data_IF_256224877543
#
_entry.id   IF_256224877543
#
_cell.length_a   1.000
_cell.length_b   1.000
_cell.length_c   1.000
_cell.angle_alpha   90.00
_cell.angle_beta   90.00
_cell.angle_gamma   90.00
#
_symmetry.space_group_name_H-M   'P 1'
#
loop_
_entity.id
_entity.type
_entity.pdbx_description
1 polymer ?
#
# COMPACT_ATOMS: atom_id res chain seq x y z
N UNK A 1 91.83 -23.93 -17.17
CA UNK A 1 91.95 -22.98 -18.51
C UNK A 1 91.88 -21.71 -17.75
N UNK A 2 92.43 -20.76 -18.70
CA UNK A 2 92.25 -19.53 -18.62
C UNK A 2 90.73 -18.70 -18.42
N UNK A 3 90.06 -17.73 -17.58
CA UNK A 3 88.75 -17.27 -17.76
C UNK A 3 88.39 -16.93 -18.92
N UNK A 4 87.62 -16.83 -19.38
CA UNK A 4 87.29 -15.74 -20.82
C UNK A 4 87.04 -14.24 -20.11
N UNK A 5 87.78 -13.70 -21.50
CA UNK A 5 87.91 -11.91 -21.03
C UNK A 5 86.36 -12.01 -20.12
N UNK A 6 85.19 -11.87 -20.70
CA UNK A 6 84.06 -11.36 -20.21
C UNK A 6 83.58 -11.83 -18.93
N UNK A 7 84.23 -12.45 -18.19
CA UNK A 7 84.34 -12.97 -16.64
C UNK A 7 85.29 -12.40 -15.61
N UNK A 8 86.74 -12.05 -16.05
CA UNK A 8 87.69 -11.18 -15.68
C UNK A 8 87.28 -10.69 -14.62
N UNK A 9 86.33 -9.66 -14.59
CA UNK A 9 86.14 -8.64 -13.76
C UNK A 9 85.07 -8.75 -12.49
N UNK A 10 84.56 -10.13 -12.43
CA UNK A 10 83.26 -10.64 -11.64
C UNK A 10 84.12 -10.57 -10.60
N UNK A 11 83.02 -10.16 -9.42
CA UNK A 11 83.39 -10.20 -7.86
C UNK A 11 83.57 -11.32 -7.48
N UNK A 12 84.18 -11.35 -6.54
CA UNK A 12 84.18 -13.05 -5.67
C UNK A 12 82.78 -12.96 -4.97
N UNK A 13 82.77 -13.91 -5.28
CA UNK A 13 81.05 -14.49 -4.24
C UNK A 13 80.00 -14.79 -5.95
N UNK A 14 78.69 -14.95 -5.76
CA UNK A 14 77.57 -14.59 -6.85
C UNK A 14 77.14 -13.39 -7.39
N UNK A 15 77.39 -13.55 -8.95
CA UNK A 15 76.81 -12.35 -9.77
C UNK A 15 75.68 -13.11 -10.72
N UNK A 16 75.05 -12.56 -10.67
CA UNK A 16 74.49 -12.57 -12.04
C UNK A 16 74.48 -11.69 -13.00
N UNK A 17 74.77 -12.27 -14.18
CA UNK A 17 74.99 -11.51 -15.58
C UNK A 17 74.05 -11.25 -16.66
N UNK A 18 73.05 -10.32 -16.54
CA UNK A 18 71.61 -10.26 -17.33
C UNK A 18 72.08 -9.80 -18.78
N UNK A 19 73.21 -9.73 -18.91
CA UNK A 19 73.52 -9.24 -20.77
C UNK A 19 73.45 -10.37 -21.33
N UNK A 20 73.22 -10.80 -22.36
CA UNK A 20 73.48 -11.85 -23.21
C UNK A 20 74.33 -12.27 -23.76
N UNK A 21 74.60 -13.18 -23.30
CA UNK A 21 73.84 -14.59 -22.75
C UNK A 21 74.12 -14.29 -21.16
N UNK A 22 72.67 -14.35 -21.22
CA UNK A 22 72.51 -14.62 -19.33
C UNK A 22 73.08 -15.81 -18.22
N UNK A 23 73.31 -15.23 -17.83
CA UNK A 23 74.86 -16.42 -17.12
C UNK A 23 74.94 -16.32 -15.82
N UNK A 24 74.66 -17.31 -14.91
CA UNK A 24 75.15 -17.21 -13.46
C UNK A 24 76.72 -17.45 -12.82
N UNK A 25 77.25 -16.47 -12.68
CA UNK A 25 78.77 -16.85 -12.29
C UNK A 25 79.03 -17.02 -11.08
N UNK A 26 79.74 -17.68 -10.54
CA UNK A 26 80.22 -18.08 -9.15
C UNK A 26 81.58 -18.06 -9.00
N UNK A 27 82.14 -16.88 -8.26
CA UNK A 27 83.63 -16.68 -7.76
C UNK A 27 84.05 -17.35 -6.80
N UNK A 28 85.39 -17.96 -6.37
CA UNK A 28 85.95 -18.15 -5.19
C UNK A 28 87.39 -18.16 -5.35
N UNK A 29 87.82 -17.58 -4.52
CA UNK A 29 89.24 -17.88 -4.10
C UNK A 29 89.40 -19.68 -3.77
N UNK A 30 90.95 -20.29 -4.68
CA UNK A 30 91.12 -21.28 -4.78
C UNK A 30 92.84 -21.59 -4.66
N UNK A 31 93.59 -21.66 -3.56
CA UNK A 31 94.72 -22.19 -3.20
C UNK A 31 95.63 -21.45 -4.89
N UNK A 32 96.05 -20.07 -4.87
CA UNK A 32 96.82 -19.01 -5.13
C UNK A 32 95.95 -18.75 -6.75
N UNK A 33 94.94 -19.24 -7.14
CA UNK A 33 93.47 -18.78 -7.99
C UNK A 33 92.58 -18.28 -7.66
N UNK A 34 91.73 -18.38 -9.00
CA UNK A 34 90.21 -18.65 -8.80
C UNK A 34 88.77 -19.69 -9.37
N UNK A 35 88.75 -20.31 -8.81
CA UNK A 35 87.62 -21.50 -9.42
C UNK A 35 85.99 -20.66 -9.62
N UNK A 36 85.75 -20.68 -10.68
CA UNK A 36 84.67 -19.96 -11.01
C UNK A 36 83.63 -20.84 -11.78
N UNK A 37 82.26 -21.30 -11.38
CA UNK A 37 81.35 -21.80 -12.07
C UNK A 37 80.38 -21.16 -13.03
N UNK A 38 80.11 -20.93 -14.35
CA UNK A 38 79.03 -20.45 -14.87
C UNK A 38 78.39 -21.35 -15.13
N UNK A 39 76.72 -20.91 -15.37
CA UNK A 39 75.95 -21.82 -15.44
C UNK A 39 75.06 -21.17 -15.82
N UNK A 40 74.66 -21.31 -17.41
CA UNK A 40 73.73 -20.32 -18.53
C UNK A 40 72.22 -20.66 -17.77
N UNK A 41 71.70 -19.43 -18.24
CA UNK A 41 70.34 -19.15 -17.33
C UNK A 41 69.47 -19.08 -18.59
N UNK A 42 69.93 -19.30 -20.12
CA UNK A 42 68.66 -19.12 -20.87
C UNK A 42 67.56 -20.22 -20.77
N UNK A 43 67.86 -21.71 -20.11
CA UNK A 43 67.29 -22.96 -20.36
C UNK A 43 66.49 -22.74 -18.96
N UNK A 44 66.76 -21.61 -18.13
CA UNK A 44 65.74 -21.78 -16.57
C UNK A 44 64.36 -20.24 -16.84
N UNK A 45 65.13 -19.44 -17.46
CA UNK A 45 64.11 -17.70 -18.07
C UNK A 45 62.93 -18.79 -18.56
N UNK A 46 63.23 -19.79 -19.72
CA UNK A 46 61.87 -20.24 -20.27
C UNK A 46 61.26 -21.10 -19.77
N UNK A 47 61.63 -22.23 -18.76
CA UNK A 47 61.10 -22.46 -17.72
C UNK A 47 59.92 -21.98 -16.70
N UNK A 48 60.74 -20.74 -16.64
CA UNK A 48 59.82 -19.81 -15.63
C UNK A 48 58.82 -19.24 -16.17
N UNK A 49 59.24 -18.82 -17.63
CA UNK A 49 57.87 -17.93 -18.40
C UNK A 49 56.99 -19.38 -18.40
N UNK A 50 57.35 -20.52 -18.98
CA UNK A 50 56.37 -21.87 -18.91
C UNK A 50 55.59 -21.98 -18.11
N UNK A 51 56.44 -21.97 -16.05
CA UNK A 51 55.54 -22.65 -15.68
C UNK A 51 54.25 -20.61 -15.34
N UNK A 52 55.09 -20.12 -15.32
CA UNK A 52 53.88 -18.45 -15.30
C UNK A 52 53.00 -18.74 -16.16
N UNK A 53 52.87 -18.86 -17.84
CA UNK A 53 51.69 -18.81 -18.15
C UNK A 53 50.95 -20.39 -18.06
N UNK A 54 51.38 -21.52 -17.19
CA UNK A 54 50.41 -22.53 -17.25
C UNK A 54 49.68 -21.85 -15.92
N UNK A 55 50.91 -21.22 -14.86
CA UNK A 55 49.69 -20.98 -13.48
C UNK A 55 48.91 -20.05 -13.68
N UNK A 56 48.76 -18.84 -14.71
CA UNK A 56 47.56 -17.66 -15.08
C UNK A 56 46.83 -18.90 -15.83
N UNK A 57 47.16 -19.66 -16.76
CA UNK A 57 45.80 -20.42 -17.56
C UNK A 57 45.07 -21.19 -16.64
N UNK A 58 45.88 -21.76 -15.45
CA UNK A 58 45.06 -22.56 -14.17
C UNK A 58 44.20 -21.78 -13.22
N UNK A 59 44.71 -20.63 -13.24
CA UNK A 59 43.87 -19.05 -12.62
C UNK A 59 43.08 -18.71 -13.62
N UNK A 60 42.94 -18.59 -14.47
CA UNK A 60 41.92 -18.11 -15.37
C UNK A 60 40.54 -19.35 -15.57
N UNK A 61 41.06 -20.53 -15.21
CA UNK A 61 40.36 -21.79 -15.64
C UNK A 61 39.36 -22.05 -14.11
N UNK A 62 39.87 -21.68 -13.27
CA UNK A 62 39.41 -22.03 -11.63
C UNK A 62 38.54 -20.26 -11.78
N UNK A 63 39.16 -19.41 -12.28
CA UNK A 63 38.31 -18.33 -12.46
C UNK A 63 36.50 -18.12 -12.89
N UNK A 64 37.23 -18.78 -14.29
CA UNK A 64 35.91 -19.16 -15.25
C UNK A 64 34.79 -20.52 -14.59
N UNK A 65 35.33 -21.00 -13.87
CA UNK A 65 34.32 -22.26 -13.75
C UNK A 65 33.82 -21.51 -12.24
N UNK A 66 34.32 -21.15 -11.32
CA UNK A 66 33.80 -20.37 -10.18
C UNK A 66 32.62 -19.34 -10.73
N UNK A 67 33.28 -18.56 -11.38
CA UNK A 67 32.30 -17.84 -12.10
C UNK A 67 30.94 -18.15 -12.83
N UNK A 68 31.11 -19.55 -13.36
CA UNK A 68 29.73 -19.82 -14.05
C UNK A 68 29.45 -21.14 -13.02
N UNK A 69 29.56 -21.70 -12.18
CA UNK A 69 28.78 -22.08 -10.73
C UNK A 69 28.20 -20.92 -10.72
N UNK A 70 28.84 -19.88 -9.59
CA UNK A 70 28.08 -18.52 -9.38
C UNK A 70 27.37 -18.53 -9.67
N UNK A 71 27.15 -17.94 -11.20
CA UNK A 71 26.07 -17.74 -11.95
C UNK A 71 24.96 -18.93 -12.16
N UNK A 72 25.32 -19.91 -12.08
CA UNK A 72 24.46 -20.99 -11.48
C UNK A 72 23.36 -20.87 -10.52
N UNK A 73 24.26 -20.97 -9.53
CA UNK A 73 23.89 -20.71 -8.33
C UNK A 73 22.70 -19.71 -7.81
N UNK A 74 22.91 -18.64 -8.52
CA UNK A 74 22.39 -17.55 -8.53
C UNK A 74 20.95 -17.41 -9.10
N UNK A 75 21.37 -17.82 -10.01
CA UNK A 75 20.23 -18.31 -11.06
C UNK A 75 18.89 -19.32 -10.53
N UNK A 76 18.96 -20.15 -9.60
CA UNK A 76 18.75 -21.10 -9.46
C UNK A 76 17.71 -21.10 -7.44
N UNK A 77 18.58 -20.51 -7.39
CA UNK A 77 18.08 -20.24 -5.80
C UNK A 77 17.58 -18.43 -5.78
N UNK A 78 17.97 -17.48 -6.58
CA UNK A 78 17.58 -16.19 -6.58
C UNK A 78 16.23 -16.14 -7.39
N UNK A 79 16.04 -16.81 -8.73
CA UNK A 79 14.89 -16.51 -9.46
C UNK A 79 13.38 -16.63 -9.07
N UNK A 80 13.25 -18.34 -8.40
CA UNK A 80 12.31 -18.74 -7.50
C UNK A 80 11.62 -17.33 -6.65
N UNK A 81 12.58 -17.22 -5.63
CA UNK A 81 12.56 -16.44 -4.27
C UNK A 81 11.49 -14.85 -5.12
N UNK A 82 12.46 -14.19 -6.31
CA UNK A 82 11.81 -13.16 -6.41
C UNK A 82 10.37 -12.87 -7.51
N UNK A 83 9.95 -14.64 -8.47
CA UNK A 83 9.03 -14.64 -8.47
C UNK A 83 7.74 -14.82 -7.65
N UNK A 84 8.32 -15.16 -5.93
CA UNK A 84 7.54 -15.49 -5.09
C UNK A 84 7.37 -14.57 -4.49
N UNK A 85 8.11 -13.27 -4.28
CA UNK A 85 7.91 -12.43 -4.11
C UNK A 85 7.01 -11.05 -4.93
N UNK A 86 7.06 -11.75 -6.15
CA UNK A 86 6.15 -10.60 -7.22
C UNK A 86 4.90 -11.21 -7.28
N UNK A 87 4.69 -12.47 -7.01
CA UNK A 87 3.66 -12.99 -6.45
C UNK A 87 2.80 -12.71 -5.20
N UNK A 88 3.12 -12.70 -4.28
CA UNK A 88 3.05 -12.36 -2.85
C UNK A 88 2.63 -10.43 -3.34
N UNK A 89 2.96 -9.67 -3.75
CA UNK A 89 3.19 -8.70 -4.23
C UNK A 89 1.50 -8.48 -4.82
N UNK A 90 1.85 -8.99 -6.03
CA UNK A 90 0.25 -9.20 -6.91
C UNK A 90 -1.01 -9.58 -6.31
N UNK A 91 -0.80 -10.87 -5.45
CA UNK A 91 -1.88 -11.05 -4.55
C UNK A 91 -2.42 -10.06 -3.94
N UNK A 92 -1.41 -8.67 -3.20
CA UNK A 92 -1.63 -8.05 -1.99
C UNK A 92 -1.95 -6.71 -2.91
N UNK A 93 -2.05 -6.55 -4.28
CA UNK A 93 -2.57 -5.40 -4.88
C UNK A 93 -3.82 -5.84 -5.19
N UNK A 94 -3.97 -6.99 -5.75
CA UNK A 94 -4.72 -7.48 -6.38
C UNK A 94 -6.51 -8.00 -5.33
N UNK A 95 -5.70 -8.44 -4.09
CA UNK A 95 -6.78 -8.81 -3.57
C UNK A 95 -7.43 -10.35 -3.14
N UNK A 96 -6.17 -11.10 -4.54
CA UNK A 96 -6.73 -12.64 -5.04
C UNK A 96 -5.28 -13.16 -5.03
N UNK A 97 -5.70 -14.02 -4.23
CA UNK A 97 -4.44 -15.28 -4.25
C UNK A 97 -4.91 -15.98 -5.33
N UNK A 98 -3.97 -16.41 -6.26
CA UNK A 98 -3.57 -16.92 -7.58
C UNK A 98 -2.44 -18.55 -7.17
N UNK A 99 -2.73 -19.84 -7.73
CA UNK A 99 -1.83 -20.69 -7.23
C UNK A 99 -0.29 -20.49 -7.85
N UNK A 100 0.33 -20.82 -6.93
CA UNK A 100 1.82 -20.57 -7.40
C UNK A 100 2.19 -21.70 -9.08
N UNK A 101 2.63 -21.02 -10.18
CA UNK A 101 3.32 -22.00 -11.17
C UNK A 101 3.62 -23.40 -10.59
N UNK A 102 3.59 -24.51 -11.17
CA UNK A 102 3.98 -26.00 -10.70
C UNK A 102 5.61 -25.74 -10.87
N UNK A 103 6.41 -24.50 -11.90
CA UNK A 103 7.64 -24.54 -11.60
C UNK A 103 8.50 -23.99 -10.74
N UNK A 104 7.42 -23.38 -9.71
CA UNK A 104 8.44 -22.47 -8.34
C UNK A 104 8.17 -23.91 -7.19
N UNK A 105 7.43 -24.53 -7.51
CA UNK A 105 7.28 -26.36 -6.36
C UNK A 105 8.49 -27.24 -6.97
N UNK A 106 9.94 -26.48 -6.33
CA UNK A 106 10.99 -27.16 -6.68
C UNK A 106 10.95 -28.19 -5.62
N UNK A 107 11.87 -29.67 -5.80
CA UNK A 107 11.92 -30.31 -4.09
C UNK A 107 13.12 -30.22 -3.80
N UNK A 108 13.22 -28.86 -3.42
CA UNK A 108 14.41 -28.26 -2.69
C UNK A 108 13.34 -27.35 -1.50
N UNK A 109 15.02 -26.70 -0.34
CA UNK A 109 14.07 -26.06 0.95
C UNK A 109 13.41 -24.66 -0.11
N UNK A 110 13.70 -24.25 -1.00
CA UNK A 110 12.88 -23.26 -1.63
C UNK A 110 11.65 -23.57 -1.72
N UNK A 111 11.53 -24.50 -2.55
CA UNK A 111 10.02 -25.62 -3.29
C UNK A 111 9.42 -25.75 -1.81
N UNK A 112 9.82 -26.27 -0.83
CA UNK A 112 9.53 -26.29 0.20
C UNK A 112 8.28 -24.91 0.85
N UNK A 113 9.22 -23.83 1.19
CA UNK A 113 9.20 -22.98 1.70
C UNK A 113 8.06 -22.03 1.06
N UNK A 114 7.80 -22.25 -0.71
CA UNK A 114 7.26 -21.66 -2.02
C UNK A 114 5.86 -22.04 -1.34
N UNK A 115 5.80 -23.82 -1.28
CA UNK A 115 4.78 -24.58 -1.31
C UNK A 115 3.44 -24.17 0.43
N UNK A 116 4.35 -24.30 1.29
CA UNK A 116 4.31 -23.56 2.60
C UNK A 116 3.30 -22.12 3.16
N UNK A 117 4.11 -21.03 2.23
CA UNK A 117 3.48 -19.63 2.16
C UNK A 117 2.39 -19.84 1.20
N UNK A 118 2.41 -20.63 -0.09
CA UNK A 118 0.97 -20.68 -1.03
C UNK A 118 0.35 -21.60 0.02
N UNK A 119 0.31 -22.18 0.93
CA UNK A 119 -0.62 -23.01 1.20
C UNK A 119 -1.27 -22.06 2.49
N UNK A 120 -0.20 -21.45 2.96
CA UNK A 120 -0.65 -20.23 4.02
C UNK A 120 -1.59 -19.22 3.44
N UNK A 121 -1.10 -18.80 2.77
CA UNK A 121 -1.84 -17.57 2.03
C UNK A 121 -3.33 -17.85 1.42
N UNK A 122 -2.92 -19.17 0.78
CA UNK A 122 -4.53 -19.56 0.38
C UNK A 122 -6.03 -19.56 1.65
N UNK A 123 -4.99 -20.56 2.96
CA UNK A 123 -5.71 -20.36 4.12
C UNK A 123 -6.27 -18.92 4.64
N UNK A 124 -5.74 -18.21 4.19
CA UNK A 124 -5.77 -16.58 4.51
C UNK A 124 -6.62 -15.90 3.80
N UNK A 125 -6.65 -16.60 2.36
CA UNK A 125 -7.83 -15.52 1.66
C UNK A 125 -9.13 -16.48 1.67
N UNK A 126 -8.96 -17.89 1.89
CA UNK A 126 -10.18 -18.54 2.09
C UNK A 126 -11.23 -18.20 3.38
N UNK A 127 -9.96 -17.73 4.62
CA UNK A 127 -10.79 -17.01 5.80
C UNK A 127 -11.60 -15.63 5.68
N UNK A 128 -10.35 -14.57 4.78
CA UNK A 128 -11.16 -13.53 4.12
C UNK A 128 -12.25 -13.65 3.65
N UNK A 129 -12.39 -14.17 2.33
CA UNK A 129 -13.48 -14.68 1.62
C UNK A 129 -14.87 -14.86 2.46
N UNK A 130 -14.53 -16.12 3.52
CA UNK A 130 -15.85 -16.36 4.08
C UNK A 130 -16.02 -15.37 5.22
N UNK A 131 -15.17 -14.79 6.13
CA UNK A 131 -15.39 -13.51 6.90
C UNK A 131 -16.06 -12.30 5.82
N UNK A 132 -16.31 -12.11 4.64
CA UNK A 132 -17.03 -11.24 4.04
C UNK A 132 -18.12 -11.94 3.42
N UNK A 133 -18.29 -13.11 3.16
CA UNK A 133 -19.49 -13.99 2.76
C UNK A 133 -20.67 -13.53 4.24
N UNK A 134 -19.93 -13.97 4.82
CA UNK A 134 -20.83 -13.60 6.24
C UNK A 134 -21.03 -12.03 6.56
N UNK A 135 -20.04 -11.59 6.44
CA UNK A 135 -20.72 -9.98 6.91
C UNK A 135 -22.13 -9.62 5.97
N UNK A 136 -21.99 -10.18 4.44
CA UNK A 136 -23.04 -9.99 3.43
C UNK A 136 -23.95 -10.48 3.96
N UNK A 137 -24.12 -12.04 4.22
CA UNK A 137 -25.23 -12.59 4.69
C UNK A 137 -25.92 -12.17 5.59
N UNK A 138 -25.00 -12.22 6.93
CA UNK A 138 -25.93 -10.95 8.26
C UNK A 138 -26.09 -9.68 7.55
N UNK A 139 -25.94 -8.78 6.60
CA UNK A 139 -26.31 -7.79 6.42
C UNK A 139 -27.94 -8.26 6.04
N UNK A 140 -28.22 -9.31 5.18
CA UNK A 140 -29.65 -9.35 4.28
C UNK A 140 -30.36 -9.97 5.37
N UNK A 141 -30.04 -10.79 6.66
CA UNK A 141 -30.29 -11.33 7.22
C UNK A 141 -30.98 -10.24 8.61
N UNK A 142 -30.26 -8.85 9.12
CA UNK A 142 -30.67 -7.66 9.41
C UNK A 142 -31.73 -7.04 8.71
N UNK A 143 -32.17 -7.00 7.68
CA UNK A 143 -32.43 -5.74 6.85
C UNK A 143 -33.61 -6.17 7.32
N UNK A 144 -33.86 -7.88 6.11
CA UNK A 144 -35.19 -8.29 6.54
C UNK A 144 -36.66 -8.29 7.83
N UNK A 145 -35.98 -8.50 9.08
CA UNK A 145 -36.87 -7.83 9.96
C UNK A 145 -36.82 -6.45 10.46
N UNK A 146 -36.04 -5.65 10.08
CA UNK A 146 -36.16 -4.15 9.91
C UNK A 146 -36.55 -3.79 9.58
N UNK A 147 -36.82 -3.98 8.20
CA UNK A 147 -37.99 -3.80 7.13
C UNK A 147 -39.62 -4.12 7.44
N UNK A 148 -39.12 -5.32 8.03
CA UNK A 148 -40.82 -5.59 8.72
C UNK A 148 -41.53 -4.91 9.77
N UNK A 149 -40.08 -4.57 10.26
CA UNK A 149 -40.59 -3.47 11.76
C UNK A 149 -41.08 -2.24 11.73
N UNK A 150 -40.40 -1.35 10.51
CA UNK A 150 -40.76 0.02 10.14
C UNK A 150 -41.61 -0.15 9.13
N UNK A 151 -42.52 -1.31 8.13
CA UNK A 151 -43.58 -1.44 7.93
C UNK A 151 -44.61 -1.49 8.87
N UNK A 152 -44.50 -2.28 9.85
CA UNK A 152 -45.40 -2.26 10.86
C UNK A 152 -45.60 -1.36 11.57
N UNK A 153 -44.83 -0.38 11.52
CA UNK A 153 -45.16 1.46 12.34
C UNK A 153 -45.63 1.86 11.56
N UNK A 154 -45.44 1.79 9.94
CA UNK A 154 -46.05 2.63 9.40
C UNK A 154 -47.76 1.98 9.28
N UNK A 155 -47.66 0.98 9.26
CA UNK A 155 -49.39 0.74 9.09
C UNK A 155 -49.61 1.25 10.49
N UNK A 156 -49.34 0.96 11.78
CA UNK A 156 -49.97 1.33 13.19
C UNK A 156 -50.29 2.95 13.00
N UNK A 157 -49.44 3.70 12.43
CA UNK A 157 -49.35 4.96 12.48
C UNK A 157 -50.47 5.39 11.51
N UNK A 158 -51.39 4.72 10.24
CA UNK A 158 -52.65 5.01 10.27
C UNK A 158 -53.32 4.46 10.44
N UNK A 159 -53.81 4.16 11.97
CA UNK A 159 -54.77 3.61 13.13
C UNK A 159 -54.77 4.74 13.59
N UNK A 160 -56.01 4.88 14.33
CA UNK A 160 -56.06 5.61 15.52
C UNK A 160 -55.78 5.70 16.52
N UNK A 161 -54.62 5.80 17.08
CA UNK A 161 -53.48 5.89 18.24
C UNK A 161 -54.05 6.74 19.58
N UNK A 162 -54.02 6.00 20.81
CA UNK A 162 -53.61 7.64 21.89
C UNK A 162 -52.36 7.89 21.94
N UNK A 163 -52.46 9.16 22.66
CA UNK A 163 -50.69 9.75 22.98
C UNK A 163 -49.91 8.74 23.39
N UNK A 164 -50.23 8.04 24.46
CA UNK A 164 -49.16 7.11 24.94
C UNK A 164 -48.62 6.30 24.02
N UNK A 165 -50.17 5.33 23.18
CA UNK A 165 -49.13 4.71 22.01
C UNK A 165 -48.43 5.49 21.02
N UNK A 166 -48.81 6.40 20.31
CA UNK A 166 -47.86 7.66 19.62
C UNK A 166 -46.48 7.53 19.92
N UNK A 167 -46.40 7.64 21.24
CA UNK A 167 -45.29 8.25 21.49
C UNK A 167 -44.35 6.92 21.48
N UNK A 168 -44.65 5.44 21.90
CA UNK A 168 -44.37 4.46 22.18
C UNK A 168 -44.05 3.80 20.44
N UNK A 169 -44.75 4.31 19.49
CA UNK A 169 -44.72 3.99 17.85
C UNK A 169 -43.12 4.96 17.49
N UNK A 170 -43.54 6.03 17.68
CA UNK A 170 -42.30 6.77 17.32
C UNK A 170 -40.86 7.03 18.28
N UNK A 171 -41.16 6.05 19.33
CA UNK A 171 -39.45 5.56 19.81
C UNK A 171 -39.25 4.25 19.17
N UNK A 172 -40.26 3.58 19.02
CA UNK A 172 -39.83 2.09 18.50
C UNK A 172 -39.75 2.27 16.37
N UNK A 173 -39.84 3.40 16.03
CA UNK A 173 -39.38 4.05 14.99
C UNK A 173 -38.12 4.40 14.52
N UNK A 174 -37.97 5.24 15.87
CA UNK A 174 -36.40 5.60 16.30
C UNK A 174 -35.37 4.53 15.95
N UNK A 175 -36.27 3.91 16.93
CA UNK A 175 -34.96 2.77 17.31
C UNK A 175 -34.60 1.64 15.46
N UNK A 176 -36.00 2.04 15.39
CA UNK A 176 -35.60 0.71 13.97
C UNK A 176 -34.83 1.94 12.91
N UNK A 177 -34.78 2.84 12.88
CA UNK A 177 -34.12 3.91 11.75
C UNK A 177 -32.62 4.01 12.17
N UNK A 178 -32.48 3.93 13.74
CA UNK A 178 -30.89 3.46 13.87
C UNK A 178 -30.58 2.56 13.93
N UNK A 179 -31.20 1.36 13.91
CA UNK A 179 -30.77 -0.16 13.93
C UNK A 179 -30.28 -0.12 12.08
N UNK A 180 -31.21 0.44 11.58
CA UNK A 180 -30.83 0.57 10.15
C UNK A 180 -29.79 1.41 9.48
N UNK A 181 -29.68 2.01 10.12
CA UNK A 181 -28.18 3.29 9.98
C UNK A 181 -26.55 2.74 10.06
N UNK A 182 -27.18 1.65 11.67
CA UNK A 182 -25.71 1.00 12.25
C UNK A 182 -25.31 -0.04 11.19
N UNK A 183 -26.43 -0.94 10.59
CA UNK A 183 -26.13 -2.27 9.68
C UNK A 183 -25.69 -1.58 8.20
N UNK A 184 -26.31 -0.69 7.64
CA UNK A 184 -26.04 -0.14 6.68
C UNK A 184 -24.35 0.42 6.84
N UNK A 185 -24.06 1.38 7.84
CA UNK A 185 -22.53 2.34 8.21
C UNK A 185 -21.61 0.43 8.27
N UNK A 186 -21.70 -0.25 9.28
CA UNK A 186 -21.06 -2.02 9.30
C UNK A 186 -21.11 -2.29 7.75
N UNK A 187 -22.21 -2.38 6.59
CA UNK A 187 -21.99 -2.57 5.64
C UNK A 187 -21.20 -2.24 4.34
N UNK A 188 -21.18 -1.59 4.66
CA UNK A 188 -20.67 -0.21 3.89
C UNK A 188 -18.93 -0.24 4.07
N UNK A 189 -18.41 0.08 5.46
CA UNK A 189 -17.48 -0.35 6.09
C UNK A 189 -17.01 -2.33 5.71
N UNK A 190 -17.84 -3.20 5.22
CA UNK A 190 -17.49 -4.56 5.54
C UNK A 190 -16.89 -5.05 4.08
N UNK A 191 -17.62 -4.23 3.13
CA UNK A 191 -17.84 -4.30 1.87
C UNK A 191 -16.72 -3.35 1.03
N UNK A 192 -15.48 -2.70 1.58
CA UNK A 192 -14.49 -2.10 1.37
C UNK A 192 -13.53 -3.03 0.64
N UNK A 193 -13.32 -3.86 0.78
CA UNK A 193 -12.99 -4.83 -0.08
C UNK A 193 -13.27 -5.60 -1.01
N UNK A 194 -14.46 -5.50 -1.63
CA UNK A 194 -15.01 -5.77 -3.15
C UNK A 194 -14.79 -4.93 -3.84
N UNK A 195 -14.30 -5.43 -4.96
CA UNK A 195 -14.16 -4.63 -6.69
C UNK A 195 -14.34 -2.87 -5.69
N UNK A 196 -13.86 -2.29 -5.73
CA UNK A 196 -14.33 -0.99 -6.08
C UNK A 196 -13.89 -0.50 -7.53
N UNK A 197 -15.00 -0.66 -8.06
CA UNK A 197 -15.08 0.24 -9.55
C UNK A 197 -13.74 1.54 -9.25
N UNK A 198 -13.31 1.86 -10.24
CA UNK A 198 -12.02 3.23 -10.09
C UNK A 198 -13.33 4.03 -11.11
N UNK A 199 -13.82 4.98 -10.67
CA UNK A 199 -14.59 5.84 -11.11
C UNK A 199 -13.99 7.34 -10.72
N UNK A 200 -14.15 8.66 -11.77
CA UNK A 200 -13.80 10.12 -11.08
C UNK A 200 -14.47 10.70 -10.54
N UNK A 201 -13.76 11.41 -9.49
CA UNK A 201 -14.82 11.81 -8.62
C UNK A 201 -16.39 12.98 -9.48
N UNK A 202 -15.91 13.24 -10.14
CA UNK A 202 -17.23 13.69 -10.94
C UNK A 202 -18.70 13.26 -11.66
N UNK A 203 -17.66 11.61 -11.56
CA UNK A 203 -18.99 10.51 -12.11
C UNK A 203 -19.53 10.41 -10.49
N UNK A 204 -19.26 9.74 -9.45
CA UNK A 204 -19.10 9.17 -8.40
C UNK A 204 -20.33 11.12 -7.79
N UNK A 205 -19.96 12.43 -8.19
CA UNK A 205 -20.80 13.26 -7.86
C UNK A 205 -21.79 13.40 -8.67
N UNK A 206 -21.84 13.51 -9.82
CA UNK A 206 -23.41 13.24 -10.71
C UNK A 206 -24.25 12.35 -9.93
N UNK A 207 -23.73 10.86 -9.90
CA UNK A 207 -24.49 10.21 -9.46
C UNK A 207 -25.18 9.87 -8.03
N UNK A 208 -24.36 11.22 -7.06
CA UNK A 208 -24.85 11.05 -5.64
C UNK A 208 -26.24 12.13 -6.28
N UNK A 209 -25.29 13.37 -7.08
CA UNK A 209 -26.62 14.34 -7.32
C UNK A 209 -27.66 14.23 -7.99
N UNK A 210 -28.11 13.23 -8.98
CA UNK A 210 -29.30 12.62 -9.31
C UNK A 210 -29.97 11.74 -8.10
N UNK A 211 -29.46 11.39 -7.13
CA UNK A 211 -29.84 11.21 -5.79
C UNK A 211 -30.70 12.05 -4.87
N UNK A 212 -29.61 12.95 -4.62
CA UNK A 212 -30.08 13.96 -3.46
C UNK A 212 -30.66 15.13 -3.59
N UNK A 213 -30.64 15.72 -5.24
CA UNK A 213 -31.37 16.96 -5.56
C UNK A 213 -32.86 16.91 -5.26
N UNK A 214 -33.61 15.87 -6.02
CA UNK A 214 -34.87 15.53 -5.97
C UNK A 214 -35.69 15.91 -4.22
N UNK A 215 -34.91 14.91 -3.66
CA UNK A 215 -34.47 14.77 -1.90
C UNK A 215 -34.84 16.31 -1.26
N UNK A 216 -33.22 16.74 -1.99
CA UNK A 216 -33.55 18.45 -0.67
C UNK A 216 -34.35 19.22 -1.20
N UNK A 217 -34.80 19.04 -2.78
CA UNK A 217 -35.64 20.14 -3.33
C UNK A 217 -37.23 19.57 -2.77
N UNK A 218 -37.51 18.15 -2.19
CA UNK A 218 -39.21 18.20 -0.93
C UNK A 218 -38.93 18.63 0.08
N UNK A 219 -37.43 18.65 0.30
CA UNK A 219 -37.11 19.34 1.82
C UNK A 219 -36.99 21.06 1.62
N UNK A 220 -37.84 21.73 0.82
CA UNK A 220 -37.17 23.24 0.44
C UNK A 220 -36.33 23.53 0.43
N UNK A 221 -35.01 22.73 -0.04
CA UNK A 221 -33.62 23.55 0.34
C UNK A 221 -32.94 22.85 -1.06
N UNK A 222 -31.71 24.23 -1.51
CA UNK A 222 -31.11 23.84 -2.51
C UNK A 222 -29.89 23.25 -2.49
N UNK A 223 -29.92 22.23 -3.31
CA UNK A 223 -28.29 21.17 -3.78
C UNK A 223 -27.42 21.82 -4.67
N UNK A 224 -26.22 21.71 -4.83
CA UNK A 224 -25.88 22.43 -6.21
C UNK A 224 -24.48 21.76 -5.91
N UNK A 225 -24.57 20.91 -7.09
CA UNK A 225 -23.30 20.25 -7.13
C UNK A 225 -22.26 21.07 -8.59
N UNK A 226 -20.46 21.37 -8.15
CA UNK A 226 -19.91 22.06 -8.98
C UNK A 226 -18.85 21.57 -9.28
N UNK A 227 -17.83 22.01 -10.39
CA UNK A 227 -16.68 21.38 -10.30
C UNK A 227 -16.01 22.94 -10.38
N UNK A 228 -15.09 23.06 -9.64
CA UNK A 228 -13.92 23.92 -9.80
C UNK A 228 -12.70 23.06 -9.82
N UNK A 229 -12.25 22.24 -10.34
CA UNK A 229 -10.84 21.80 -10.73
C UNK A 229 -11.34 20.10 -10.85
N UNK A 230 -10.42 19.35 -11.48
CA UNK A 230 -10.65 18.17 -11.51
C UNK A 230 -10.11 17.14 -10.34
N UNK A 231 -9.98 16.57 -9.82
CA UNK A 231 -9.28 15.82 -8.76
C UNK A 231 -8.64 14.28 -9.66
N UNK A 232 -7.51 14.37 -9.59
CA UNK A 232 -6.58 13.68 -10.56
C UNK A 232 -6.90 12.20 -9.28
N UNK A 233 -6.94 10.81 -10.19
CA UNK A 233 -6.76 9.66 -9.66
C UNK A 233 -8.69 9.03 -10.15
N UNK A 234 -8.27 7.63 -9.40
CA UNK A 234 -9.77 7.27 -9.57
C UNK A 234 -10.48 6.11 -8.26
N UNK A 235 -11.53 6.10 -8.09
CA UNK A 235 -12.31 6.11 -6.34
C UNK A 235 -12.96 5.11 -6.43
N UNK A 236 -12.86 4.85 -5.13
CA UNK A 236 -14.24 3.61 -5.28
C UNK A 236 -15.40 4.09 -5.29
N UNK A 237 -16.57 3.84 -6.25
CA UNK A 237 -17.63 4.79 -6.29
C UNK A 237 -18.71 4.35 -5.36
N UNK A 238 -18.28 3.30 -4.62
CA UNK A 238 -19.20 3.00 -3.36
C UNK A 238 -19.14 4.36 -2.17
N UNK A 239 -17.48 4.25 -1.60
CA UNK A 239 -17.00 4.56 -0.80
C UNK A 239 -17.58 6.04 -0.60
N UNK A 240 -16.75 6.82 -2.25
CA UNK A 240 -16.75 7.97 -2.02
C UNK A 240 -18.17 8.59 -2.38
N UNK A 241 -19.48 7.70 -3.01
CA UNK A 241 -21.15 8.04 -2.59
C UNK A 241 -20.97 7.74 -1.34
N UNK A 242 -21.01 6.85 -0.59
CA UNK A 242 -20.76 7.16 1.27
C UNK A 242 -20.57 8.33 1.57
N UNK A 243 -19.46 8.65 1.50
CA UNK A 243 -18.85 9.66 2.04
C UNK A 243 -20.05 11.20 1.70
N UNK A 244 -19.98 11.29 0.19
CA UNK A 244 -20.72 12.67 0.17
C UNK A 244 -21.77 12.32 0.56
N UNK A 245 -23.03 11.40 0.21
CA UNK A 245 -24.07 11.10 0.86
C UNK A 245 -24.48 11.40 2.51
N UNK A 246 -23.31 10.91 2.77
CA UNK A 246 -23.15 11.11 4.68
C UNK A 246 -23.24 12.56 4.45
N UNK A 247 -22.32 13.36 4.36
CA UNK A 247 -22.17 14.68 4.23
C UNK A 247 -23.62 15.76 3.51
N UNK A 248 -23.99 15.29 2.60
CA UNK A 248 -24.98 16.02 1.83
C UNK A 248 -26.31 15.46 3.15
N UNK A 249 -26.57 14.57 3.98
CA UNK A 249 -27.67 14.17 4.81
C UNK A 249 -27.62 15.28 5.38
N UNK A 250 -26.03 15.27 6.09
CA UNK A 250 -25.95 16.11 7.36
C UNK A 250 -25.89 17.40 7.29
N UNK A 251 -25.27 17.87 6.20
CA UNK A 251 -26.26 19.52 5.77
C UNK A 251 -27.57 20.04 5.68
N UNK A 252 -28.39 18.75 4.78
CA UNK A 252 -29.71 19.38 4.89
C UNK A 252 -30.76 18.92 6.00
N UNK A 253 -29.88 17.98 7.03
CA UNK A 253 -30.56 17.99 8.25
C UNK A 253 -30.22 19.58 9.15
N UNK A 254 -28.92 19.89 9.14
CA UNK A 254 -28.59 20.83 9.98
C UNK A 254 -28.37 22.27 9.32
N UNK A 255 -28.16 23.03 8.22
CA UNK A 255 -28.19 23.69 7.60
C UNK A 255 -29.88 24.62 7.79
N UNK A 256 -29.79 26.00 7.87
CA UNK A 256 -30.37 26.71 7.94
C UNK A 256 -31.21 27.31 6.24
N UNK A 257 -31.64 28.77 5.71
CA UNK A 257 -32.20 28.58 4.54
C UNK A 257 -30.67 29.41 4.01
N UNK A 258 -30.68 28.95 2.41
CA UNK A 258 -29.54 28.95 2.18
C UNK A 258 -29.32 27.17 0.79
N UNK A 259 -27.87 27.90 0.18
CA UNK A 259 -27.60 26.79 -0.71
C UNK A 259 -26.59 25.85 -0.34
N UNK A 260 -26.89 24.47 -0.28
CA UNK A 260 -25.93 23.41 0.39
C UNK A 260 -25.01 23.35 -1.13
N UNK A 261 -24.02 23.60 -1.05
CA UNK A 261 -22.89 23.48 -2.38
C UNK A 261 -22.00 22.09 -2.11
N UNK A 262 -22.00 21.19 -3.03
CA UNK A 262 -21.00 20.26 -2.97
C UNK A 262 -20.32 20.23 -3.82
N UNK A 263 -18.97 20.59 -3.97
CA UNK A 263 -17.58 21.26 -4.77
C UNK A 263 -16.43 20.10 -5.13
N UNK A 264 -15.91 19.82 -6.80
CA UNK A 264 -14.86 18.90 -6.79
C UNK A 264 -13.69 20.13 -6.67
N UNK A 265 -12.97 19.85 -6.18
CA UNK A 265 -12.06 20.53 -6.03
C UNK A 265 -10.30 19.61 -6.32
N UNK A 266 -9.12 20.32 -6.95
CA UNK A 266 -8.01 19.91 -7.28
C UNK A 266 -7.67 18.27 -6.85
N UNK A 267 -7.88 18.37 -4.74
CA UNK A 267 -7.41 17.64 -3.57
C UNK A 267 -8.35 16.93 -3.15
N UNK A 268 -10.08 16.84 -3.95
CA UNK A 268 -10.53 16.08 -3.31
C UNK A 268 -11.94 16.92 -3.44
N UNK A 269 -13.00 16.91 -1.76
CA UNK A 269 -14.22 17.51 -2.41
C UNK A 269 -14.51 18.11 -0.99
N UNK A 270 -15.44 19.05 -1.16
CA UNK A 270 -16.13 19.83 -0.03
C UNK A 270 -17.26 19.88 -0.18
N UNK A 271 -17.87 19.91 1.35
CA UNK A 271 -19.43 19.91 1.16
C UNK A 271 -19.49 21.61 2.09
N UNK A 272 -20.53 22.11 1.88
CA UNK A 272 -20.22 23.23 2.78
C UNK A 272 -21.96 23.77 2.33
N UNK A 273 -22.24 23.64 3.70
CA UNK A 273 -23.72 24.28 4.03
C UNK A 273 -23.73 25.85 5.01
N UNK A 274 -24.98 26.36 5.54
CA UNK A 274 -25.51 27.50 6.23
C UNK A 274 -26.00 26.84 7.54
N UNK A 275 -25.34 26.25 7.96
CA UNK A 275 -25.58 25.62 9.64
C UNK A 275 -24.94 26.17 10.61
N UNK A 276 -25.83 26.27 11.74
CA UNK A 276 -24.95 26.93 13.17
C UNK A 276 -23.56 26.60 12.84
N UNK A 277 -22.65 27.60 14.17
CA UNK A 277 -21.32 27.38 13.69
C UNK A 277 -21.05 26.52 14.86
N UNK A 278 -20.22 24.97 14.80
CA UNK A 278 -19.77 24.42 15.68
C UNK A 278 -19.02 24.38 16.25
N UNK A 279 -18.68 24.21 17.51
CA UNK A 279 -17.93 25.34 18.51
C UNK A 279 -16.75 24.18 18.28
N UNK A 280 -15.26 24.32 18.80
CA UNK A 280 -13.94 24.42 18.72
C UNK A 280 -13.90 23.08 19.56
N UNK A 281 -14.42 23.47 20.73
CA UNK A 281 -14.25 21.68 21.28
C UNK A 281 -15.54 20.80 21.23
N UNK A 282 -15.80 20.91 20.18
CA UNK A 282 -17.03 19.56 19.70
C UNK A 282 -16.62 19.25 18.41
N UNK A 283 -15.87 19.98 17.81
CA UNK A 283 -15.27 19.55 16.17
C UNK A 283 -14.62 18.38 16.10
N UNK A 284 -13.92 18.02 16.80
CA UNK A 284 -13.09 16.73 17.04
C UNK A 284 -14.25 15.42 17.21
N UNK A 285 -15.06 15.68 18.35
CA UNK A 285 -15.83 14.86 18.78
C UNK A 285 -17.42 14.66 18.07
N UNK A 286 -17.97 15.61 17.14
CA UNK A 286 -18.59 15.07 16.52
C UNK A 286 -18.36 13.66 15.16
N UNK A 287 -17.26 13.58 15.21
CA UNK A 287 -16.69 12.22 14.14
C UNK A 287 -17.14 11.04 15.13
N UNK A 288 -16.89 11.46 16.71
CA UNK A 288 -17.33 9.71 17.35
C UNK A 288 -17.98 9.11 17.28
N UNK A 289 -19.10 8.00 17.19
CA UNK A 289 -20.21 7.87 16.90
C UNK A 289 -21.37 8.08 17.91
N UNK A 290 -22.22 8.05 18.00
CA UNK A 290 -23.21 8.89 18.78
C UNK A 290 -23.30 9.77 19.42
N UNK A 291 -22.30 11.04 18.75
CA UNK A 291 -22.16 12.35 19.26
C UNK A 291 -22.94 13.28 18.82
N UNK A 292 -24.26 13.73 19.34
CA UNK A 292 -24.56 14.94 18.70
C UNK A 292 -24.40 16.47 19.30
N UNK A 293 -24.24 17.11 18.39
CA UNK A 293 -23.74 18.79 18.96
C UNK A 293 -24.77 19.69 19.73
N UNK A 294 -24.75 20.28 20.47
CA UNK A 294 -25.45 20.63 21.44
C UNK A 294 -26.62 21.89 21.38
N UNK A 295 -26.28 22.10 19.62
CA UNK A 295 -27.26 23.05 18.73
C UNK A 295 -28.05 21.95 18.04
N UNK A 296 -28.11 20.88 17.86
CA UNK A 296 -29.10 19.66 17.49
C UNK A 296 -30.12 19.35 18.66
N UNK A 297 -30.02 19.79 19.91
CA UNK A 297 -30.96 19.11 21.04
C UNK A 297 -32.04 19.04 20.72
N UNK A 298 -32.65 19.93 20.24
CA UNK A 298 -33.97 20.46 20.09
C UNK A 298 -34.25 19.97 18.91
N UNK A 299 -33.85 19.79 17.76
CA UNK A 299 -34.06 19.43 16.57
C UNK A 299 -34.65 17.51 17.01
N UNK A 300 -35.73 17.54 17.60
CA UNK A 300 -36.57 16.78 17.50
C UNK A 300 -36.61 15.50 16.81
N UNK A 301 -36.14 15.45 15.25
CA UNK A 301 -35.99 14.80 13.99
C UNK A 301 -34.84 14.32 13.47
N UNK A 302 -34.17 13.25 13.40
CA UNK A 302 -33.43 12.95 12.04
C UNK A 302 -31.64 12.61 12.81
N UNK A 303 -31.12 11.52 12.82
CA UNK A 303 -29.78 11.63 12.96
C UNK A 303 -29.28 10.78 13.95
N UNK A 304 -28.74 9.26 14.49
CA UNK A 304 -28.37 9.28 15.52
C UNK A 304 -26.32 9.62 15.56
N UNK A 305 -25.97 10.81 14.99
CA UNK A 305 -25.43 10.82 14.81
C UNK A 305 -23.98 9.70 14.53
N UNK A 306 -24.76 9.09 13.41
CA UNK A 306 -23.70 7.95 13.21
C UNK A 306 -22.62 8.52 11.56
N UNK A 307 -23.00 9.62 10.75
CA UNK A 307 -23.01 9.73 9.69
C UNK A 307 -21.38 10.48 9.31
N UNK A 308 -21.08 11.16 10.06
CA UNK A 308 -19.89 11.46 10.04
C UNK A 308 -18.80 10.51 11.00
N UNK A 309 -19.08 9.65 11.74
CA UNK A 309 -18.17 8.55 12.44
C UNK A 309 -17.95 7.49 10.85
N UNK A 310 -18.80 7.03 10.23
CA UNK A 310 -18.82 6.66 8.71
C UNK A 310 -17.61 7.24 7.99
N UNK A 311 -18.23 8.54 7.87
CA UNK A 311 -17.27 9.66 6.89
C UNK A 311 -15.75 9.20 7.48
N UNK A 312 -15.56 9.69 8.68
CA UNK A 312 -14.17 9.23 9.56
C UNK A 312 -13.64 8.03 9.36
N UNK A 313 -14.64 6.98 9.46
CA UNK A 313 -13.53 5.19 9.56
C UNK A 313 -13.38 5.27 7.88
N UNK A 314 -14.35 5.90 6.80
CA UNK A 314 -13.91 5.47 5.84
C UNK A 314 -12.91 6.13 5.38
N UNK A 315 -12.65 7.79 5.07
CA UNK A 315 -11.48 8.64 5.11
C UNK A 315 -10.10 7.47 5.60
N UNK A 316 -10.01 7.33 7.02
CA UNK A 316 -8.91 6.54 8.10
C UNK A 316 -8.40 5.23 7.10
N UNK A 317 -9.63 4.66 6.81
CA UNK A 317 -8.72 3.65 5.83
C UNK A 317 -8.27 3.41 4.42
N UNK A 318 -9.11 4.66 4.18
CA UNK A 318 -8.76 5.10 2.13
C UNK A 318 -7.43 6.03 2.21
N UNK A 319 -6.51 6.37 3.74
CA UNK A 319 -5.74 7.39 3.58
C UNK A 319 -6.46 8.72 3.10
N UNK A 320 -7.76 9.10 3.28
CA UNK A 320 -8.17 10.19 2.94
C UNK A 320 -8.29 11.48 4.58
N UNK A 321 -8.40 12.52 3.85
CA UNK A 321 -8.28 13.76 5.12
C UNK A 321 -9.64 13.89 5.22
N UNK A 322 -10.45 13.95 6.59
CA UNK A 322 -11.47 14.92 6.82
C UNK A 322 -11.18 16.36 7.55
N UNK A 323 -11.42 17.57 7.05
CA UNK A 323 -11.55 18.32 8.09
C UNK A 323 -12.95 19.37 8.09
N UNK A 324 -12.90 19.86 8.91
CA UNK A 324 -14.37 20.87 9.10
C UNK A 324 -13.61 22.46 9.39
N UNK A 325 -14.04 23.05 8.62
CA UNK A 325 -14.13 24.66 8.89
C UNK A 325 -15.48 25.20 9.38
N UNK A 326 -15.69 25.68 9.92
CA UNK A 326 -16.80 26.15 10.75
C UNK A 326 -16.78 27.84 11.23
N UNK A 327 -18.04 28.19 10.60
CA UNK A 327 -17.89 30.25 11.29
C UNK A 327 -19.07 30.48 10.69
N UNK A 328 -19.41 31.53 10.97
CA UNK A 328 -20.27 32.20 11.14
C UNK A 328 -21.39 32.13 9.66
N UNK A 329 -20.52 31.86 9.06
CA UNK A 329 -20.75 31.86 7.49
C UNK A 329 -21.68 30.46 7.17
N UNK A 330 -21.38 29.32 8.21
CA UNK A 330 -22.17 28.12 7.89
C UNK A 330 -20.89 26.75 8.03
N UNK A 331 -20.74 26.08 7.66
CA UNK A 331 -19.96 24.64 8.25
C UNK A 331 -19.26 24.23 6.45
N UNK A 332 -18.01 23.90 6.52
CA UNK A 332 -17.22 23.42 5.25
C UNK A 332 -16.52 21.87 5.46
N UNK A 333 -17.15 21.20 5.02
CA UNK A 333 -16.81 19.70 5.40
C UNK A 333 -15.55 19.33 3.92
N UNK A 334 -14.54 19.49 4.28
CA UNK A 334 -13.27 19.20 3.46
C UNK A 334 -12.56 17.68 3.45
N UNK A 335 -13.01 16.97 2.33
CA UNK A 335 -12.53 15.68 1.83
C UNK A 335 -11.22 15.67 1.17
N UNK A 336 -10.06 15.37 1.77
CA UNK A 336 -8.59 15.26 0.56
C UNK A 336 -8.48 13.83 0.67
N UNK A 337 -8.43 13.26 -1.14
CA UNK A 337 -8.40 12.20 -1.38
C UNK A 337 -7.12 11.99 -1.88
N UNK A 338 -7.12 10.75 -1.40
CA UNK A 338 -5.52 10.24 -1.90
C UNK A 338 -5.56 9.59 -3.24
N UNK A 339 -5.41 9.75 -4.22
CA UNK A 339 -5.18 8.72 -5.26
C UNK A 339 -4.46 7.05 -5.17
N UNK A 340 -5.29 5.86 -5.67
CA UNK A 340 -4.91 5.07 -5.48
C UNK A 340 -3.49 4.55 -5.72
N UNK A 341 -2.96 5.41 -6.89
CA UNK A 341 -2.25 5.25 -7.65
C UNK A 341 -0.25 5.62 -6.62
N UNK A 342 -0.75 6.67 -5.55
CA UNK A 342 -0.29 7.18 -4.81
C UNK A 342 0.19 6.57 -3.57
N UNK A 343 -1.01 5.51 -3.04
CA UNK A 343 -1.08 5.59 -1.81
C UNK A 343 -0.09 3.90 -2.17
N UNK A 344 0.73 3.53 -3.68
CA UNK A 344 1.17 2.54 -3.94
C UNK A 344 3.01 2.80 -3.46
N UNK A 345 3.59 4.02 -3.46
CA UNK A 345 4.56 4.49 -3.10
C UNK A 345 4.55 4.70 -1.41
N UNK A 346 5.52 3.69 -0.65
CA UNK A 346 5.55 3.69 0.47
C UNK A 346 6.12 5.64 1.15
N UNK A 347 5.41 6.25 1.84
CA UNK A 347 5.87 7.50 2.83
C UNK A 347 7.06 7.35 3.04
N UNK A 348 8.31 7.72 2.17
CA UNK A 348 9.30 8.12 2.41
C UNK A 348 9.53 9.01 3.61
N UNK A 349 9.52 8.25 4.82
CA UNK A 349 9.79 8.82 5.86
C UNK A 349 10.94 10.05 5.56
N UNK A 350 10.67 11.57 5.73
CA UNK A 350 11.87 12.19 6.05
C UNK A 350 12.32 12.17 7.34
N UNK A 351 13.45 11.18 8.13
CA UNK A 351 13.82 11.04 8.99
C UNK A 351 15.56 11.26 8.84
N UNK A 352 15.70 12.25 8.27
CA UNK A 352 17.07 13.23 8.07
C UNK A 352 17.03 14.61 8.46
N UNK A 353 16.93 15.14 9.55
CA UNK A 353 17.41 16.18 9.73
C UNK A 353 17.56 16.28 11.38
N UNK A 354 18.62 16.13 12.36
CA UNK A 354 18.74 16.60 13.62
C UNK A 354 20.06 15.84 14.07
#
# INVERSE_FOLDING_TARGET
KPVPAQFQDCPFGFTEITEAPAVFVWRRAWQGGSLMIVRDQEGFEEKEQELFILMLAVLLVVFLVGAAAGKRLAVQVMRPVEKLAAAVRAASSQNTWKPLPKELITRDEVGNLAAELSASMHRLFKALKREKAFTGDVSHELRTPLTVIETSVELLKLTELTAAQQRQVDKIERSSKMMHELVEGFLAFARLSENAGSDRVSDVLQAVGRLWIPEAAKAGRQLVFRQEDCCPGSFSPLLLSTVVSNLVKNALTYSHEGEIKVTETSTGIVVADHGDPIPPAEQKRIFEPFVRGKASADIEQTGFGLGLSIVWRICMRMGWQVNLASGPDGNAFTVTLVSLADAAEPVRRSDELG
#
